data_IF_505894492562
#
_entry.id   IF_505894492562
#
_cell.length_a   1.000
_cell.length_b   1.000
_cell.length_c   1.000
_cell.angle_alpha   90.00
_cell.angle_beta   90.00
_cell.angle_gamma   90.00
#
_symmetry.space_group_name_H-M   'P 1'
#
loop_
_entity.id
_entity.type
_entity.pdbx_description
1 polymer ?
#
# COMPACT_ATOMS: atom_id res chain seq x y z
N UNK A 1 1.60 -4.32 -23.19
CA UNK A 1 3.10 -3.78 -22.29
C UNK A 1 2.24 -2.34 -21.65
N UNK A 2 2.21 -2.23 -20.64
CA UNK A 2 1.52 -0.98 -19.60
C UNK A 2 2.90 -0.22 -19.34
N UNK A 3 2.11 0.97 -19.97
CA UNK A 3 2.88 2.09 -19.21
C UNK A 3 3.49 2.37 -17.91
N UNK A 4 4.75 2.26 -17.95
CA UNK A 4 5.30 2.23 -16.66
C UNK A 4 4.89 3.80 -15.77
N UNK A 5 5.02 4.60 -16.83
CA UNK A 5 4.70 6.18 -15.98
C UNK A 5 2.67 5.76 -15.31
N UNK A 6 2.18 4.56 -16.40
CA UNK A 6 0.81 5.04 -15.80
C UNK A 6 0.42 4.08 -14.47
N UNK A 7 1.67 3.04 -14.30
CA UNK A 7 1.89 2.79 -13.10
C UNK A 7 2.07 3.32 -12.44
N UNK A 8 2.98 4.35 -12.47
CA UNK A 8 3.78 4.90 -11.24
C UNK A 8 2.76 5.95 -10.52
N UNK A 9 1.92 6.49 -11.58
CA UNK A 9 1.14 7.52 -11.31
C UNK A 9 -0.35 6.83 -10.68
N UNK A 10 -0.61 5.85 -11.24
CA UNK A 10 -1.57 4.57 -10.39
C UNK A 10 -1.54 4.85 -8.36
N UNK A 11 0.02 3.79 -8.70
CA UNK A 11 0.95 3.80 -7.43
C UNK A 11 0.61 4.80 -6.53
N UNK A 12 0.84 6.08 -7.12
CA UNK A 12 1.36 6.63 -5.86
C UNK A 12 -0.03 7.66 -5.62
N UNK A 13 -1.14 7.74 -6.29
CA UNK A 13 -2.36 7.89 -5.96
C UNK A 13 -3.52 7.18 -5.13
N UNK A 14 -2.87 6.00 -5.51
CA UNK A 14 -2.89 4.95 -4.12
C UNK A 14 -2.39 5.05 -2.74
N UNK A 15 -1.60 5.56 -3.31
CA UNK A 15 -0.09 5.59 -1.87
C UNK A 15 -0.92 6.67 -0.95
N UNK A 16 -0.91 7.97 -1.60
CA UNK A 16 -1.59 9.00 -0.95
C UNK A 16 -3.16 8.46 -0.30
N UNK A 17 -3.76 8.12 -1.06
CA UNK A 17 -4.97 7.78 -0.36
C UNK A 17 -5.21 6.73 0.85
N UNK A 18 -4.34 6.16 0.62
CA UNK A 18 -3.79 4.76 1.91
C UNK A 18 -3.36 5.81 2.87
N UNK A 19 -1.99 6.36 2.80
CA UNK A 19 -2.00 7.42 3.83
C UNK A 19 -2.72 7.96 4.64
N UNK A 20 -3.68 8.63 4.32
CA UNK A 20 -4.79 9.57 4.63
C UNK A 20 -5.38 8.57 5.20
N UNK A 21 -6.42 7.38 4.84
CA UNK A 21 -7.01 6.57 5.38
C UNK A 21 -6.20 6.37 6.85
N UNK A 22 -4.98 5.74 6.76
CA UNK A 22 -4.37 5.43 8.10
C UNK A 22 -4.46 6.94 9.20
N UNK A 23 -3.90 7.96 8.76
CA UNK A 23 -4.26 8.74 9.51
C UNK A 23 -5.27 9.38 10.17
N UNK A 24 -6.25 9.03 9.47
CA UNK A 24 -7.48 9.22 10.28
C UNK A 24 -8.02 8.33 10.87
N UNK A 25 -7.39 6.59 11.03
CA UNK A 25 -7.64 5.90 12.46
C UNK A 25 -6.02 6.18 13.34
N UNK A 26 -5.13 7.17 13.43
CA UNK A 26 -4.45 7.40 14.05
C UNK A 26 -2.88 6.74 13.63
N UNK A 27 -2.89 6.41 12.65
CA UNK A 27 -1.84 5.45 12.25
C UNK A 27 -1.42 6.39 11.51
N UNK A 28 0.28 6.88 11.62
CA UNK A 28 1.30 7.26 10.67
C UNK A 28 2.31 6.73 9.90
N UNK A 29 1.84 6.50 8.92
CA UNK A 29 2.92 5.73 7.96
C UNK A 29 3.71 7.09 7.00
N UNK A 30 4.89 7.26 8.12
CA UNK A 30 6.04 8.08 7.67
C UNK A 30 6.37 8.18 5.72
N UNK A 31 6.30 6.84 5.64
CA UNK A 31 7.19 5.86 4.62
C UNK A 31 6.41 4.51 3.91
N UNK A 32 5.48 4.35 2.72
CA UNK A 32 5.06 3.04 2.39
C UNK A 32 5.45 3.67 0.81
N UNK A 33 6.04 2.28 0.63
CA UNK A 33 6.90 2.21 -0.58
C UNK A 33 5.82 1.29 -1.18
N UNK A 34 5.22 1.37 -2.05
CA UNK A 34 4.42 0.16 -3.17
C UNK A 34 5.16 0.20 -4.62
N UNK A 35 6.52 -1.46 -4.88
CA UNK A 35 6.42 -1.56 -5.84
C UNK A 35 5.85 -2.51 -6.65
N UNK A 36 5.92 -2.75 -7.98
CA UNK A 36 5.75 -4.23 -8.96
C UNK A 36 6.98 -4.29 -9.87
N UNK A 37 7.34 -5.39 -9.33
CA UNK A 37 8.35 -6.58 -9.24
C UNK A 37 8.35 -6.65 -10.89
N UNK A 38 9.24 -6.15 -12.03
CA UNK A 38 9.14 -7.26 -13.49
C UNK A 38 8.36 -8.35 -13.61
N UNK A 39 8.15 -9.19 -12.23
CA UNK A 39 7.42 -10.49 -12.56
C UNK A 39 6.37 -9.99 -12.12
N UNK A 40 5.54 -8.74 -11.33
CA UNK A 40 4.29 -8.83 -11.50
C UNK A 40 4.02 -8.64 -9.68
N UNK A 41 5.15 -9.11 -8.63
CA UNK A 41 4.77 -9.37 -7.27
C UNK A 41 4.91 -7.80 -6.76
N UNK A 42 4.01 -7.80 -5.80
CA UNK A 42 3.58 -5.90 -5.32
C UNK A 42 5.01 -6.54 -4.07
N UNK A 43 5.57 -5.46 -3.89
CA UNK A 43 6.68 -5.10 -2.81
C UNK A 43 5.98 -4.18 -2.11
N UNK A 44 5.67 -4.30 -0.81
CA UNK A 44 5.14 -3.41 0.63
C UNK A 44 6.41 -3.47 1.40
N UNK A 45 7.01 -2.56 1.68
CA UNK A 45 8.32 -1.87 2.14
C UNK A 45 7.35 -0.53 3.25
N UNK A 46 7.52 -0.65 4.47
CA UNK A 46 7.56 0.39 5.36
C UNK A 46 8.24 0.24 6.54
N UNK A 47 8.32 1.52 7.41
CA UNK A 47 9.30 1.61 8.62
C UNK A 47 8.22 0.97 9.67
N UNK A 48 7.62 0.07 9.60
CA UNK A 48 6.76 -0.33 10.79
C UNK A 48 7.12 -1.48 11.40
N UNK A 49 6.69 -1.99 12.67
CA UNK A 49 6.83 -3.06 12.64
C UNK A 49 6.37 -4.55 12.48
N UNK A 50 7.02 -5.67 12.49
CA UNK A 50 5.89 -7.02 11.68
C UNK A 50 4.66 -6.88 11.43
N UNK A 51 4.49 -6.86 12.67
CA UNK A 51 3.19 -7.03 13.23
C UNK A 51 2.12 -5.68 12.70
N UNK A 52 2.84 -4.53 12.84
CA UNK A 52 2.13 -3.52 12.00
C UNK A 52 1.83 -3.53 10.43
N UNK A 53 3.10 -4.07 10.25
CA UNK A 53 2.73 -4.92 8.53
C UNK A 53 1.47 -5.72 8.25
N UNK A 54 1.42 -6.94 9.33
CA UNK A 54 0.89 -7.87 9.35
C UNK A 54 -0.84 -7.62 9.35
N UNK A 55 -1.01 -6.46 10.50
CA UNK A 55 -2.08 -6.04 10.60
C UNK A 55 -2.71 -5.80 9.07
N UNK A 56 -1.97 -4.43 9.18
CA UNK A 56 -2.30 -3.48 7.74
C UNK A 56 -2.59 -4.62 6.45
N UNK A 57 -1.67 -5.61 6.20
CA UNK A 57 -1.94 -6.68 5.00
C UNK A 57 -3.33 -7.33 5.30
N UNK A 58 -4.14 -7.91 6.98
CA UNK A 58 -5.07 -8.32 6.88
C UNK A 58 -6.59 -7.51 6.50
N UNK A 59 -6.21 -5.58 7.07
CA UNK A 59 -7.06 -4.70 7.14
C UNK A 59 -7.39 -4.59 5.03
N UNK A 60 -6.28 -5.05 4.43
CA UNK A 60 -6.47 -4.72 2.76
C UNK A 60 -7.33 -5.92 2.23
N UNK A 61 -6.78 -7.02 2.65
CA UNK A 61 -7.81 -8.86 2.82
C UNK A 61 -9.18 -8.38 2.89
N UNK A 62 -9.17 -7.55 4.24
CA UNK A 62 -10.56 -7.50 4.43
C UNK A 62 -11.60 -6.44 3.54
N UNK A 63 -10.72 -5.51 3.19
CA UNK A 63 -11.32 -4.63 2.28
C UNK A 63 -11.83 -5.34 0.63
N UNK A 64 -10.94 -5.86 1.02
CA UNK A 64 -10.61 -6.62 -1.39
C UNK A 64 -11.73 -7.63 -0.79
N UNK A 65 -12.29 -8.25 0.23
CA UNK A 65 -13.07 -9.72 0.16
C UNK A 65 -14.27 -8.93 0.38
N UNK A 66 -14.50 -7.63 0.89
CA UNK A 66 -15.67 -7.33 0.81
C UNK A 66 -16.94 -7.20 1.96
N UNK A 67 -16.04 -6.45 2.75
CA UNK A 67 -17.18 -5.78 4.20
C UNK A 67 -18.12 -4.70 3.37
#
# INVERSE_FOLDING_TARGET
>A
MTDPKILEEVLAEADVLIRRRLKEHGIEFPHLVVAVTPDGQVIWHSNVSPDGLRSFGNDLINVADGL
#
